data_IF_590389884331
#
_entry.id   IF_590389884331
#
_cell.length_a   1.000
_cell.length_b   1.000
_cell.length_c   1.000
_cell.angle_alpha   90.00
_cell.angle_beta   90.00
_cell.angle_gamma   90.00
#
_symmetry.space_group_name_H-M   'P 1'
#
loop_
_entity.id
_entity.type
_entity.pdbx_description
1 polymer ?
#
# COMPACT_ATOMS: atom_id res chain seq x y z
N UNK A 1 0.27 21.04 55.23
CA UNK A 1 -0.32 19.73 54.86
C UNK A 1 -1.00 20.27 53.23
N UNK A 2 -1.81 21.34 53.34
CA UNK A 2 -2.46 22.21 51.84
C UNK A 2 -1.65 21.90 50.63
N UNK A 3 -0.61 22.51 50.39
CA UNK A 3 -0.03 22.77 49.56
C UNK A 3 0.87 21.54 48.81
N UNK A 4 1.39 20.25 49.33
CA UNK A 4 1.48 19.03 49.16
C UNK A 4 0.78 18.41 48.04
N UNK A 5 -0.48 18.79 48.66
CA UNK A 5 -1.55 17.78 48.00
C UNK A 5 -2.10 18.34 46.85
N UNK A 6 -1.48 19.74 46.38
CA UNK A 6 -2.03 20.70 44.84
C UNK A 6 -1.07 20.34 44.12
N UNK A 7 0.06 19.82 44.41
CA UNK A 7 1.73 19.56 43.72
C UNK A 7 1.18 18.36 42.99
N UNK A 8 0.98 17.26 43.79
CA UNK A 8 0.36 15.77 43.36
C UNK A 8 -0.58 15.69 42.63
N UNK A 9 -1.38 16.55 42.99
CA UNK A 9 -2.81 16.82 41.53
C UNK A 9 -3.08 17.07 40.71
N UNK A 10 -1.10 18.09 40.45
CA UNK A 10 -1.61 18.83 39.27
C UNK A 10 -0.73 18.32 38.33
N UNK A 11 0.85 17.64 39.17
CA UNK A 11 1.86 16.42 38.19
C UNK A 11 0.86 15.30 37.94
N UNK A 12 -0.19 14.70 38.45
CA UNK A 12 -1.29 13.19 38.13
C UNK A 12 -2.08 13.52 37.13
N UNK A 13 -2.36 14.74 36.57
CA UNK A 13 -3.05 15.37 36.05
C UNK A 13 -2.38 16.04 34.18
N UNK A 14 -1.28 16.44 34.83
CA UNK A 14 0.00 16.54 33.86
C UNK A 14 0.50 14.90 32.98
N UNK A 15 0.91 14.44 34.05
CA UNK A 15 0.80 13.08 33.40
C UNK A 15 -0.13 12.05 32.66
N UNK A 16 -1.32 12.36 32.98
CA UNK A 16 -2.61 11.72 32.46
C UNK A 16 -2.53 12.26 30.97
N UNK A 17 -2.62 13.72 31.08
CA UNK A 17 -2.53 14.27 29.94
C UNK A 17 -0.99 14.39 28.62
N UNK A 18 -0.03 13.99 29.10
CA UNK A 18 0.79 13.04 28.54
C UNK A 18 0.93 12.09 27.81
N UNK A 19 0.15 10.81 28.73
CA UNK A 19 -0.11 9.42 28.63
C UNK A 19 -1.40 9.57 27.06
N UNK A 20 -2.12 10.72 27.17
CA UNK A 20 -3.24 10.63 26.21
C UNK A 20 -2.95 11.18 24.96
N UNK A 21 -1.93 12.14 25.17
CA UNK A 21 -1.16 12.87 24.20
C UNK A 21 -0.84 11.29 22.98
N UNK A 22 0.50 10.45 23.64
CA UNK A 22 0.84 9.84 23.41
C UNK A 22 -0.41 8.62 22.78
N UNK A 23 -1.04 8.19 23.34
CA UNK A 23 -1.79 7.03 22.80
C UNK A 23 -2.73 7.75 21.53
N UNK A 24 -3.13 8.96 21.67
CA UNK A 24 -3.67 9.76 20.55
C UNK A 24 -2.86 9.65 19.18
N UNK A 25 -1.48 10.19 19.25
CA UNK A 25 -0.40 10.12 18.17
C UNK A 25 0.03 8.82 17.56
N UNK A 26 -0.23 7.77 18.78
CA UNK A 26 0.13 6.23 18.14
C UNK A 26 -1.12 5.83 17.39
N UNK A 27 -2.18 6.50 17.40
CA UNK A 27 -3.35 5.77 16.89
C UNK A 27 -3.13 6.30 15.54
N UNK A 28 -2.84 7.67 15.28
CA UNK A 28 -2.88 8.42 13.84
C UNK A 28 -1.94 7.03 13.01
N UNK A 29 -3.13 6.22 12.60
CA UNK A 29 -2.46 4.95 11.54
C UNK A 29 -1.51 5.27 10.20
N UNK A 30 -0.92 4.69 10.39
CA UNK A 30 0.02 4.44 8.82
C UNK A 30 -1.11 4.35 7.72
N UNK A 31 -1.82 5.65 6.99
CA UNK A 31 -2.70 5.40 5.77
C UNK A 31 -1.53 5.00 4.94
N UNK A 32 -1.61 3.51 4.90
CA UNK A 32 -0.78 3.20 3.51
C UNK A 32 -1.63 3.85 1.75
N UNK A 33 -0.89 4.95 1.63
CA UNK A 33 -1.06 5.16 0.04
C UNK A 33 -1.31 4.01 -0.88
N UNK A 34 -2.74 3.95 -0.95
CA UNK A 34 -3.46 3.09 -2.25
C UNK A 34 -3.06 3.54 -2.95
N UNK A 35 -2.92 2.91 -4.31
CA UNK A 35 -2.91 3.34 -5.84
C UNK A 35 -4.30 2.58 -6.12
N UNK A 36 -4.71 3.80 -7.16
CA UNK A 36 -6.22 3.50 -7.68
C UNK A 36 -6.28 1.45 -8.09
N UNK A 37 -7.48 1.41 -7.91
CA UNK A 37 -7.39 0.53 -8.84
C UNK A 37 -7.61 0.06 -10.56
N UNK A 38 -7.18 -0.96 -11.30
CA UNK A 38 -7.01 -0.95 -12.56
C UNK A 38 -7.30 -1.97 -13.33
N UNK A 39 -8.38 -2.05 -13.71
CA UNK A 39 -9.15 -3.16 -13.82
C UNK A 39 -9.20 -3.81 -14.53
N UNK A 40 -9.29 -3.00 -16.11
CA UNK A 40 -9.16 -3.79 -16.94
C UNK A 40 -7.94 -2.86 -18.22
N UNK A 41 -7.91 -3.65 -19.64
CA UNK A 41 -7.40 -2.68 -20.48
C UNK A 41 -7.66 -1.66 -20.52
N UNK A 42 -6.53 -0.43 -20.53
CA UNK A 42 -6.50 1.10 -19.77
C UNK A 42 -7.24 1.23 -19.19
N UNK A 43 -7.76 0.62 -18.01
CA UNK A 43 -8.04 1.43 -16.57
C UNK A 43 -9.02 1.70 -16.58
N UNK A 44 -9.92 2.14 -15.27
CA UNK A 44 -10.96 2.57 -15.30
C UNK A 44 -11.42 3.77 -15.89
N UNK A 45 -10.61 4.42 -16.93
CA UNK A 45 -11.35 5.35 -17.73
C UNK A 45 -11.31 5.13 -19.15
N UNK A 46 -10.29 3.95 -18.96
CA UNK A 46 -10.37 3.08 -20.40
C UNK A 46 -9.45 4.21 -21.80
N UNK A 47 -9.10 5.09 -20.88
CA UNK A 47 -7.76 6.36 -21.85
C UNK A 47 -6.25 5.54 -21.46
N UNK A 48 -6.38 4.65 -21.33
CA UNK A 48 -4.86 4.29 -20.80
C UNK A 48 -3.84 5.07 -20.09
N UNK A 49 -4.34 6.35 -18.91
CA UNK A 49 -3.81 7.51 -18.18
C UNK A 49 -3.88 7.08 -17.02
N UNK A 50 -2.47 7.12 -15.91
CA UNK A 50 -2.79 6.86 -14.51
C UNK A 50 -2.80 8.28 -13.92
N UNK A 51 -3.59 8.52 -12.95
CA UNK A 51 -3.29 9.41 -12.19
C UNK A 51 -2.37 10.06 -11.24
N UNK A 52 -1.86 11.09 -11.18
CA UNK A 52 -0.86 11.24 -10.45
C UNK A 52 0.09 11.88 -11.16
N UNK A 53 1.70 11.96 -10.26
CA UNK A 53 2.80 12.28 -10.75
C UNK A 53 4.19 11.86 -9.74
N UNK A 54 5.38 11.78 -10.40
CA UNK A 54 6.38 11.44 -10.11
C UNK A 54 7.11 9.67 -10.58
N UNK A 55 6.48 9.61 -11.66
CA UNK A 55 6.31 8.22 -12.42
C UNK A 55 7.80 8.28 -12.94
N UNK A 56 8.68 7.26 -12.29
CA UNK A 56 10.02 6.76 -12.76
C UNK A 56 9.82 6.83 -14.54
N UNK A 57 10.82 7.77 -15.16
CA UNK A 57 11.04 7.82 -16.63
C UNK A 57 11.98 7.06 -17.21
N UNK A 58 13.19 6.37 -16.42
CA UNK A 58 14.09 5.49 -16.80
C UNK A 58 13.42 4.30 -16.33
N UNK A 59 13.88 2.60 -16.59
CA UNK A 59 13.74 1.54 -16.38
C UNK A 59 15.38 0.88 -16.74
N UNK A 60 15.39 -0.30 -15.93
CA UNK A 60 16.29 -1.11 -15.95
C UNK A 60 16.44 -2.47 -15.05
N UNK A 61 17.19 -3.46 -15.71
CA UNK A 61 17.50 -4.36 -14.87
C UNK A 61 17.25 -4.38 -13.38
N UNK A 62 17.99 -3.14 -12.88
CA UNK A 62 18.45 -2.98 -11.41
C UNK A 62 18.04 -1.87 -11.23
N UNK A 63 17.02 -0.71 -11.67
CA UNK A 63 16.85 0.50 -12.11
C UNK A 63 15.20 0.31 -12.16
N UNK A 64 14.43 1.31 -10.61
CA UNK A 64 13.08 1.49 -10.84
C UNK A 64 12.26 -0.19 -10.59
N UNK A 65 12.84 -1.09 -10.33
CA UNK A 65 11.84 -1.91 -10.05
C UNK A 65 11.78 -2.35 -8.65
N UNK A 66 10.73 -2.73 -8.20
CA UNK A 66 10.13 -3.23 -6.71
C UNK A 66 10.66 -4.84 -6.87
N UNK A 67 10.25 -5.07 -7.80
CA UNK A 67 10.08 -7.01 -7.70
C UNK A 67 10.27 -7.16 -9.34
N UNK A 68 10.20 -8.80 -9.60
CA UNK A 68 10.02 -9.18 -10.73
C UNK A 68 9.88 -10.99 -9.96
N UNK A 69 8.77 -11.60 -10.95
CA UNK A 69 8.54 -12.87 -10.79
C UNK A 69 8.39 -13.64 -12.13
N UNK A 70 8.68 -14.88 -11.88
CA UNK A 70 8.69 -15.89 -13.28
C UNK A 70 7.55 -16.41 -13.56
N UNK A 71 7.10 -16.31 -14.43
CA UNK A 71 5.62 -16.89 -14.47
C UNK A 71 5.58 -18.10 -15.20
N UNK A 72 4.65 -19.24 -14.47
CA UNK A 72 4.65 -20.73 -14.64
C UNK A 72 4.73 -20.52 -16.40
N UNK A 73 4.35 -19.62 -17.67
CA UNK A 73 4.75 -20.17 -18.52
C UNK A 73 3.96 -18.84 -19.61
N UNK A 74 4.35 -18.91 -20.73
CA UNK A 74 3.59 -17.83 -21.48
C UNK A 74 2.42 -16.80 -21.33
N UNK A 75 2.35 -15.36 -21.05
CA UNK A 75 1.47 -14.27 -20.80
C UNK A 75 1.87 -13.29 -21.76
N UNK A 76 0.15 -13.19 -22.50
CA UNK A 76 -0.15 -11.37 -23.09
C UNK A 76 -0.99 -10.83 -23.52
N UNK A 77 -1.94 -10.78 -21.70
CA UNK A 77 -2.88 -9.92 -21.24
C UNK A 77 -1.93 -8.86 -20.25
N UNK A 78 -2.62 -7.65 -20.79
CA UNK A 78 -2.11 -6.52 -19.55
C UNK A 78 -2.32 -7.23 -18.37
N UNK A 79 -2.01 -6.93 -17.30
CA UNK A 79 -2.60 -6.76 -15.61
C UNK A 79 -3.39 -6.21 -14.79
N UNK A 80 -4.31 -6.81 -14.74
CA UNK A 80 -4.98 -5.88 -14.17
C UNK A 80 -4.82 -5.91 -12.34
N UNK A 81 -5.02 -4.60 -11.83
CA UNK A 81 -4.89 -4.29 -10.37
C UNK A 81 -6.09 -4.29 -9.65
N UNK A 82 -6.46 -4.75 -8.42
CA UNK A 82 -7.45 -4.67 -7.71
C UNK A 82 -6.70 -4.64 -6.07
N UNK A 83 -7.01 -3.72 -5.42
CA UNK A 83 -6.33 -3.61 -4.34
C UNK A 83 -4.59 -3.49 -4.44
N UNK A 84 -4.94 -5.07 -3.56
CA UNK A 84 -3.23 -5.55 -2.69
C UNK A 84 -3.19 -7.13 -4.00
N UNK A 85 -4.17 -6.88 -5.10
CA UNK A 85 -3.70 -7.83 -5.97
C UNK A 85 -3.49 -7.82 -7.32
N UNK A 86 -2.58 -8.09 -8.06
CA UNK A 86 -2.16 -8.15 -9.68
C UNK A 86 -2.66 -9.78 -10.28
N UNK A 87 -3.74 -9.39 -11.03
CA UNK A 87 -4.27 -10.67 -11.91
C UNK A 87 -3.49 -10.89 -13.23
N UNK A 88 -3.30 -11.83 -13.53
CA UNK A 88 -2.43 -11.73 -15.08
C UNK A 88 -3.28 -13.04 -15.90
N UNK A 89 -3.38 -13.24 -17.16
CA UNK A 89 -3.44 -14.34 -17.42
C UNK A 89 -1.91 -15.29 -18.36
N UNK A 90 -2.27 -16.56 -18.18
CA UNK A 90 -0.67 -17.18 -18.75
C UNK A 90 -1.63 -18.69 -19.16
N UNK A 91 -0.07 -19.32 -19.99
CA UNK A 91 -0.32 -20.74 -20.25
C UNK A 91 0.23 -21.50 -19.30
N UNK A 92 -0.22 -22.80 -18.37
CA UNK A 92 0.04 -23.55 -17.66
C UNK A 92 -0.76 -24.95 -18.22
N UNK A 93 0.58 -25.58 -18.70
CA UNK A 93 0.63 -27.31 -18.94
C UNK A 93 -0.42 -27.54 -20.28
N UNK A 94 -0.54 -26.29 -21.12
CA UNK A 94 -0.80 -26.19 -22.76
C UNK A 94 -2.37 -25.35 -22.39
N UNK A 95 -2.70 -25.11 -20.86
CA UNK A 95 -4.02 -24.30 -20.27
C UNK A 95 -4.14 -23.53 -20.22
N UNK A 96 -5.33 -22.84 -20.99
CA UNK A 96 -5.21 -20.80 -20.23
C UNK A 96 -5.19 -20.92 -18.65
N UNK A 97 -4.69 -20.13 -17.93
CA UNK A 97 -5.12 -19.81 -16.89
C UNK A 97 -4.72 -18.53 -16.33
N UNK A 98 -5.17 -18.54 -14.73
CA UNK A 98 -5.33 -17.03 -13.70
C UNK A 98 -4.32 -17.36 -13.06
N UNK A 99 -3.19 -15.89 -12.67
CA UNK A 99 -2.82 -16.05 -11.71
C UNK A 99 -2.65 -14.80 -10.80
N UNK A 100 -2.46 -14.62 -9.98
CA UNK A 100 -3.19 -13.95 -8.78
C UNK A 100 -1.63 -13.50 -7.96
N UNK A 101 -0.87 -12.41 -7.72
CA UNK A 101 -0.12 -12.18 -6.99
C UNK A 101 -1.29 -11.22 -5.86
N UNK A 102 0.13 -10.91 -4.61
CA UNK A 102 0.49 -10.06 -4.10
C UNK A 102 0.92 -8.92 -4.75
N UNK A 103 0.41 -7.53 -4.61
CA UNK A 103 1.60 -6.16 -4.70
C UNK A 103 2.59 -6.41 -3.82
N UNK A 104 2.90 -6.72 -2.87
CA UNK A 104 4.03 -6.81 -2.64
C UNK A 104 5.46 -7.60 -2.80
N UNK A 105 4.40 -8.90 -3.75
CA UNK A 105 5.66 -10.14 -4.47
C UNK A 105 5.40 -11.27 -4.00
#
# INVERSE_FOLDING_TARGET
MKKKSASIQTRLRQAIQSLAVIMVAGAIGVVAARADNWPNWRGPSLDGVAAGKGYPAEWGPNKNILWQVQLPGPGASSPAVWEDRIIVTCSIAGKNAVVCFDRAG
#
